data_IF_364784632287
#
_entry.id   IF_364784632287
#
_cell.length_a   1.000
_cell.length_b   1.000
_cell.length_c   1.000
_cell.angle_alpha   90.00
_cell.angle_beta   90.00
_cell.angle_gamma   90.00
#
_symmetry.space_group_name_H-M   'P 1'
#
loop_
_entity.id
_entity.type
_entity.pdbx_description
1 polymer ?
#
# COMPACT_ATOMS: atom_id res chain seq x y z
N UNK A 1 -23.26 3.74 8.49
CA UNK A 1 -22.25 4.97 8.04
C UNK A 1 -22.26 4.15 6.37
N UNK A 2 -23.13 5.17 5.63
CA UNK A 2 -23.02 4.76 3.84
C UNK A 2 -21.84 5.00 3.34
N UNK A 3 -21.26 3.97 2.64
CA UNK A 3 -19.77 4.80 1.91
C UNK A 3 -19.97 5.27 0.73
N UNK A 4 -19.29 6.27 0.76
CA UNK A 4 -19.37 7.26 -0.94
C UNK A 4 -18.69 6.40 -1.22
N UNK A 5 -17.69 5.60 -1.52
CA UNK A 5 -17.11 4.59 -2.56
C UNK A 5 -18.20 3.44 -3.07
N UNK A 6 -19.11 3.00 -2.30
CA UNK A 6 -20.62 2.50 -2.88
C UNK A 6 -21.76 3.38 -3.64
N UNK A 7 -21.67 4.58 -3.16
CA UNK A 7 -21.78 5.57 -3.73
C UNK A 7 -21.66 5.96 -5.10
N UNK A 8 -20.34 6.27 -5.48
CA UNK A 8 -19.94 5.81 -6.78
C UNK A 8 -19.96 4.62 -7.49
N UNK A 9 -19.61 3.56 -6.86
CA UNK A 9 -19.97 2.27 -7.30
C UNK A 9 -21.39 1.94 -8.44
N UNK A 10 -22.18 2.37 -7.14
CA UNK A 10 -23.69 2.10 -7.44
C UNK A 10 -24.88 3.51 -7.75
N UNK A 11 -24.32 4.63 -7.98
CA UNK A 11 -25.10 5.76 -7.90
C UNK A 11 -24.37 6.69 -9.46
N UNK A 12 -23.24 6.20 -9.98
CA UNK A 12 -22.81 6.63 -11.41
C UNK A 12 -23.97 6.19 -12.62
N UNK A 13 -24.92 5.37 -11.95
CA UNK A 13 -26.02 5.06 -13.05
C UNK A 13 -27.15 6.30 -13.61
N UNK A 14 -26.13 7.52 -13.91
CA UNK A 14 -27.14 8.01 -14.70
C UNK A 14 -27.92 7.18 -16.09
N UNK A 15 -28.91 6.51 -15.99
CA UNK A 15 -29.96 6.72 -17.49
C UNK A 15 -29.89 5.58 -17.83
N UNK A 16 -28.87 4.52 -17.33
CA UNK A 16 -28.91 2.97 -17.97
C UNK A 16 -29.07 1.78 -16.70
N UNK A 17 -29.89 1.22 -16.49
CA UNK A 17 -30.33 0.04 -15.01
C UNK A 17 -29.56 -1.47 -15.39
N UNK A 18 -28.61 -1.33 -16.20
CA UNK A 18 -27.63 -2.26 -16.02
C UNK A 18 -26.85 -2.09 -14.47
N UNK A 19 -26.95 -3.09 -13.80
CA UNK A 19 -25.93 -3.30 -12.46
C UNK A 19 -24.91 -3.34 -13.02
N UNK A 20 -23.90 -2.41 -13.46
CA UNK A 20 -22.69 -2.39 -14.00
C UNK A 20 -21.54 -1.98 -12.39
N UNK A 21 -21.69 -3.20 -11.86
CA UNK A 21 -20.58 -3.37 -10.83
C UNK A 21 -19.25 -2.60 -11.58
N UNK A 22 -18.87 -1.75 -10.98
CA UNK A 22 -17.48 -0.90 -11.56
C UNK A 22 -16.24 -2.05 -11.33
N UNK A 23 -15.64 -2.40 -12.78
CA UNK A 23 -15.17 -3.54 -12.92
C UNK A 23 -13.56 -3.26 -12.44
N UNK A 24 -13.30 -3.82 -11.32
CA UNK A 24 -11.94 -3.77 -10.70
C UNK A 24 -11.37 -4.62 -10.81
N UNK A 25 -11.13 -5.14 -12.00
CA UNK A 25 -10.71 -6.42 -12.66
C UNK A 25 -9.14 -5.72 -12.56
N UNK A 26 -8.63 -4.71 -13.07
CA UNK A 26 -7.73 -4.01 -12.67
C UNK A 26 -6.35 -3.81 -11.66
N UNK A 27 -7.48 -4.09 -10.36
CA UNK A 27 -6.95 -3.96 -8.64
C UNK A 27 -7.24 -5.41 -8.49
N UNK A 28 -5.71 -5.47 -7.91
CA UNK A 28 -5.25 -6.61 -7.44
C UNK A 28 -6.09 -6.53 -5.73
N UNK A 29 -6.60 -8.09 -5.54
CA UNK A 29 -7.53 -8.28 -4.41
C UNK A 29 -6.82 -6.94 -3.05
N UNK A 30 -5.13 -7.56 -2.99
CA UNK A 30 -4.53 -6.70 -1.98
C UNK A 30 -4.55 -4.89 -2.23
N UNK A 31 -4.52 -4.64 -3.34
CA UNK A 31 -5.07 -3.10 -3.65
C UNK A 31 -6.36 -2.50 -2.98
N UNK A 32 -6.99 -3.82 -3.93
CA UNK A 32 -8.46 -3.24 -3.47
C UNK A 32 -8.62 -3.26 -1.56
N UNK A 33 -8.36 -4.07 -0.99
CA UNK A 33 -8.34 -3.82 0.57
C UNK A 33 -7.45 -2.78 1.04
N UNK A 34 -6.43 -2.72 0.67
CA UNK A 34 -5.48 -1.59 1.01
C UNK A 34 -6.82 -0.05 0.87
N UNK A 35 -6.96 0.16 -0.36
CA UNK A 35 -7.83 1.19 -1.01
C UNK A 35 -9.18 1.20 -0.13
N UNK A 36 -9.78 -0.20 0.36
CA UNK A 36 -11.09 -0.12 0.60
C UNK A 36 -11.11 0.35 2.43
N UNK A 37 -9.89 -0.35 2.86
CA UNK A 37 -9.51 0.07 4.20
C UNK A 37 -9.13 1.89 4.64
N UNK A 38 -8.82 2.11 3.37
CA UNK A 38 -8.54 3.42 3.76
C UNK A 38 -9.23 4.36 3.64
N UNK A 39 -10.50 3.84 2.83
CA UNK A 39 -11.68 5.05 2.82
C UNK A 39 -12.53 4.75 3.70
N UNK A 40 -12.53 3.76 4.67
CA UNK A 40 -13.19 3.56 5.90
C UNK A 40 -12.36 4.05 7.12
N UNK A 41 -11.06 3.92 7.50
CA UNK A 41 -9.95 4.00 8.18
C UNK A 41 -9.17 5.55 7.75
N UNK A 42 -8.83 5.64 7.09
CA UNK A 42 -8.13 6.88 6.75
C UNK A 42 -6.72 6.53 7.15
N UNK A 43 -6.52 5.16 6.92
CA UNK A 43 -4.98 4.45 7.24
C UNK A 43 -4.59 3.63 6.15
N UNK A 44 -3.34 3.17 6.48
CA UNK A 44 -3.01 2.14 5.61
C UNK A 44 -2.45 1.02 7.13
N UNK A 45 -3.37 -0.29 6.75
CA UNK A 45 -2.41 -1.51 7.75
C UNK A 45 -1.11 -1.76 7.84
N UNK A 46 -0.18 -1.40 9.17
CA UNK A 46 1.08 -1.27 8.99
C UNK A 46 1.83 -3.22 9.01
N UNK A 47 0.57 -4.15 8.82
CA UNK A 47 0.90 -5.44 8.47
C UNK A 47 1.42 -5.63 7.15
N UNK A 48 0.59 -4.68 6.02
CA UNK A 48 0.62 -5.10 4.62
C UNK A 48 2.02 -4.15 4.14
N UNK A 49 2.72 -4.96 3.35
CA UNK A 49 4.12 -4.75 2.40
C UNK A 49 3.53 -4.33 1.71
N UNK A 50 3.89 -2.77 1.54
CA UNK A 50 3.61 -1.59 -0.02
C UNK A 50 4.44 -2.10 -1.08
N UNK A 51 3.95 -2.64 -2.03
CA UNK A 51 4.89 -3.02 -3.62
C UNK A 51 4.56 -1.86 -4.17
N UNK A 52 5.63 -1.53 -5.24
CA UNK A 52 5.13 -0.70 -6.45
C UNK A 52 4.00 -0.96 -7.01
N UNK A 53 3.94 -2.16 -7.76
CA UNK A 53 2.64 -2.60 -8.46
C UNK A 53 1.31 -2.43 -7.72
N UNK A 54 1.25 -2.04 -6.14
CA UNK A 54 0.17 -1.65 -5.19
C UNK A 54 0.15 -0.34 -5.38
N UNK A 55 0.97 0.85 -5.71
CA UNK A 55 1.43 1.59 -5.88
C UNK A 55 0.61 2.58 -7.26
N UNK A 56 0.81 1.52 -7.90
CA UNK A 56 0.70 1.89 -9.80
C UNK A 56 -0.87 1.07 -9.90
N UNK A 57 -0.99 0.05 -9.86
CA UNK A 57 -2.76 -0.16 -8.99
C UNK A 57 -3.69 0.99 -8.67
N UNK A 58 -3.58 1.08 -7.13
CA UNK A 58 -4.02 2.58 -6.70
C UNK A 58 -4.15 3.48 -7.23
N UNK A 59 -2.75 4.20 -7.60
CA UNK A 59 -2.77 5.09 -8.53
C UNK A 59 -4.09 5.12 -10.25
N UNK A 60 -3.91 4.30 -10.72
CA UNK A 60 -5.03 3.61 -11.74
C UNK A 60 -6.11 3.92 -11.44
N UNK A 61 -6.47 3.40 -9.88
CA UNK A 61 -8.09 3.51 -9.63
C UNK A 61 -8.43 4.76 -8.99
N UNK A 62 -7.68 5.77 -8.35
CA UNK A 62 -8.05 7.10 -8.14
C UNK A 62 -8.15 7.83 -9.49
N UNK A 63 -7.39 7.32 -10.58
CA UNK A 63 -7.54 8.29 -11.77
C UNK A 63 -8.93 8.00 -12.52
N UNK A 64 -9.23 6.70 -12.10
CA UNK A 64 -10.45 6.14 -12.91
C UNK A 64 -11.66 6.76 -12.26
N UNK A 65 -11.68 6.39 -10.73
CA UNK A 65 -12.59 6.60 -10.14
C UNK A 65 -12.93 8.01 -9.91
N UNK A 66 -12.15 9.15 -10.27
CA UNK A 66 -12.28 10.66 -10.64
C UNK A 66 -12.96 11.43 -8.96
N UNK A 67 -12.21 10.04 -7.89
CA UNK A 67 -12.45 10.57 -6.88
C UNK A 67 -11.39 11.63 -5.89
N UNK A 68 -12.15 13.00 -6.65
CA UNK A 68 -11.65 14.19 -6.22
C UNK A 68 -12.46 14.50 -4.99
N UNK A 69 -10.68 14.77 -4.37
CA UNK A 69 -10.53 15.94 -3.30
C UNK A 69 -11.29 16.27 -2.16
N UNK A 70 -11.82 14.93 -1.46
CA UNK A 70 -11.92 15.05 0.04
C UNK A 70 -11.31 14.12 1.05
N UNK A 71 -10.35 12.88 1.11
CA UNK A 71 -9.98 12.68 1.17
C UNK A 71 -8.02 12.59 1.66
N UNK A 72 -7.51 12.57 2.65
CA UNK A 72 -6.10 12.80 1.98
C UNK A 72 -5.20 11.99 2.06
N UNK A 73 -4.45 12.76 0.62
CA UNK A 73 -3.39 12.05 -0.51
C UNK A 73 -2.91 10.26 0.11
N UNK A 74 -4.11 9.54 -0.04
CA UNK A 74 -3.94 8.10 0.07
C UNK A 74 -2.22 7.45 -0.71
N UNK A 75 -2.13 8.33 -1.91
CA UNK A 75 -0.49 8.16 -2.43
C UNK A 75 0.24 8.19 -1.85
N UNK A 76 0.17 9.57 -1.37
CA UNK A 76 1.63 10.16 -0.52
C UNK A 76 1.94 9.33 1.09
N UNK A 77 0.60 8.87 1.74
CA UNK A 77 0.47 8.08 2.66
C UNK A 77 1.42 6.13 2.62
N UNK A 78 0.84 5.64 0.90
CA UNK A 78 1.59 4.76 0.43
C UNK A 78 3.24 4.94 0.35
N UNK A 79 3.54 6.00 -0.39
CA UNK A 79 4.93 6.38 -0.79
C UNK A 79 5.83 6.20 0.41
N UNK A 80 5.02 7.09 1.43
CA UNK A 80 6.03 7.47 2.93
C UNK A 80 5.90 5.98 3.47
N UNK A 81 5.11 5.02 3.79
CA UNK A 81 4.98 3.70 3.60
C UNK A 81 6.14 2.84 2.95
N UNK A 82 6.11 2.73 1.79
CA UNK A 82 6.89 2.14 1.22
C UNK A 82 8.30 2.38 1.27
N UNK A 83 8.96 4.18 1.29
CA UNK A 83 9.83 4.44 1.60
C UNK A 83 10.54 3.71 3.22
N UNK A 84 9.94 3.90 3.91
CA UNK A 84 10.07 3.91 5.50
C UNK A 84 10.68 1.85 5.17
N UNK A 85 9.92 1.29 5.03
CA UNK A 85 10.08 -0.11 4.28
C UNK A 85 11.17 -0.14 3.54
N UNK A 86 11.29 0.05 2.83
CA UNK A 86 13.02 0.02 2.14
C UNK A 86 13.94 0.74 3.24
N UNK A 87 14.10 1.71 3.92
CA UNK A 87 14.79 2.29 4.82
C UNK A 87 14.95 0.40 5.74
N UNK A 88 13.62 0.66 6.16
CA UNK A 88 13.95 -0.52 7.64
C UNK A 88 14.67 -1.84 7.03
N UNK A 89 14.41 -2.13 5.90
CA UNK A 89 15.23 -3.36 4.99
C UNK A 89 16.88 -2.80 4.86
N UNK A 90 17.20 -1.77 4.74
CA UNK A 90 18.24 -1.09 4.63
C UNK A 90 19.74 -1.17 5.97
N UNK A 91 18.38 -1.18 6.91
CA UNK A 91 19.09 -0.94 7.78
C UNK A 91 19.54 -2.23 8.98
N UNK A 92 18.06 -3.08 8.07
CA UNK A 92 18.65 -4.78 8.98
C UNK A 92 19.48 -5.30 8.36
N UNK A 93 19.81 -4.74 6.58
CA UNK A 93 20.92 -5.70 5.85
C UNK A 93 22.19 -5.05 6.79
N UNK A 94 22.57 -3.99 6.83
CA UNK A 94 23.90 -3.14 7.67
C UNK A 94 24.17 -3.71 8.92
N UNK A 95 22.76 -4.00 9.65
CA UNK A 95 23.11 -4.62 11.18
C UNK A 95 23.30 -5.97 11.37
N UNK A 96 22.83 -6.71 10.39
CA UNK A 96 23.20 -7.93 10.17
C UNK A 96 24.47 -8.01 9.59
N UNK A 97 25.32 -7.36 8.38
CA UNK A 97 26.82 -7.24 8.50
C UNK A 97 27.70 -7.09 9.21
N UNK A 98 27.12 -6.06 10.37
CA UNK A 98 28.37 -5.42 11.76
C UNK A 98 28.70 -6.67 12.16
N UNK A 99 27.38 -7.61 12.58
CA UNK A 99 27.22 -8.36 13.43
C UNK A 99 27.87 -10.41 12.90
N UNK A 100 27.94 -10.28 11.60
CA UNK A 100 28.89 -11.04 10.81
C UNK A 100 30.17 -10.59 10.90
N UNK A 101 30.65 -9.22 11.19
CA UNK A 101 32.20 -8.57 10.91
C UNK A 101 32.87 -9.26 12.29
N UNK A 102 31.89 -9.00 13.08
CA UNK A 102 32.09 -9.21 14.75
C UNK A 102 32.45 -10.46 15.21
N UNK A 103 31.18 -11.76 14.82
CA UNK A 103 31.70 -13.12 14.89
C UNK A 103 32.93 -13.47 14.20
N UNK A 104 33.09 -12.83 13.24
CA UNK A 104 34.18 -13.37 11.89
C UNK A 104 36.05 -12.84 13.06
N UNK A 105 35.57 -12.00 13.63
CA UNK A 105 36.57 -11.00 14.52
C UNK A 105 37.26 -11.92 15.99
N UNK A 106 36.13 -12.36 16.70
CA UNK A 106 35.77 -12.85 17.36
C UNK A 106 36.34 -14.24 17.14
N UNK A 107 35.79 -15.15 16.33
CA UNK A 107 37.11 -16.34 15.66
C UNK A 107 38.25 -16.14 15.96
N UNK A 108 38.23 -15.11 15.42
CA UNK A 108 39.81 -15.39 14.56
C UNK A 108 41.13 -15.35 16.38
N UNK A 109 40.35 -13.72 17.12
CA UNK A 109 41.10 -13.81 18.23
C UNK A 109 41.17 -15.07 19.20
N UNK A 110 39.95 -16.26 19.20
CA UNK A 110 40.01 -17.77 19.88
C UNK A 110 41.18 -18.52 19.57
N UNK A 111 41.37 -18.19 18.01
CA UNK A 111 42.43 -19.23 17.53
C UNK A 111 43.77 -18.98 17.76
N UNK A 112 44.28 -17.96 18.53
CA UNK A 112 45.68 -17.04 18.87
C UNK A 112 45.66 -17.17 20.38
#
# INVERSE_FOLDING_TARGET
>A
MRSELYRGMFLSVTEDTSNKVTDYSELSNKSFQIFEYWIYSNQIKDEIEITQEIIDEIQIGIDYFQLNQTNPNLFDLLINKFNNQKELKKKKRIERKRIERKNKTNKTRKRK
#
